data_IF_759837705975
#
_entry.id   IF_759837705975
#
_cell.length_a   1.000
_cell.length_b   1.000
_cell.length_c   1.000
_cell.angle_alpha   90.00
_cell.angle_beta   90.00
_cell.angle_gamma   90.00
#
_symmetry.space_group_name_H-M   'P 1'
#
loop_
_entity.id
_entity.type
_entity.pdbx_description
1 polymer ?
#
# COMPACT_ATOMS: atom_id res chain seq x y z
N UNK A 1 -23.20 -28.60 -25.12
CA UNK A 1 -23.75 -29.01 -24.05
C UNK A 1 -22.20 -28.61 -23.31
N UNK A 2 -21.83 -27.93 -22.20
CA UNK A 2 -21.09 -27.50 -21.55
C UNK A 2 -20.49 -28.70 -21.43
N UNK A 3 -18.92 -29.15 -20.91
CA UNK A 3 -18.27 -30.17 -20.69
C UNK A 3 -18.70 -30.18 -18.24
N UNK A 4 -18.34 -31.53 -18.07
CA UNK A 4 -18.54 -31.78 -16.52
C UNK A 4 -17.90 -30.23 -15.96
N UNK A 5 -16.45 -30.43 -16.70
CA UNK A 5 -15.30 -29.73 -16.18
C UNK A 5 -15.83 -28.23 -15.97
N UNK A 6 -16.29 -27.86 -17.12
CA UNK A 6 -16.80 -26.63 -17.18
C UNK A 6 -17.71 -26.53 -16.36
N UNK A 7 -19.13 -26.94 -15.80
CA UNK A 7 -20.09 -26.96 -15.21
C UNK A 7 -19.17 -26.73 -13.89
N UNK A 8 -18.22 -27.61 -13.18
CA UNK A 8 -17.77 -27.54 -12.01
C UNK A 8 -16.81 -26.41 -11.76
N UNK A 9 -15.95 -26.06 -13.14
CA UNK A 9 -15.42 -24.76 -12.87
C UNK A 9 -16.05 -23.30 -12.92
N UNK A 10 -17.61 -23.26 -13.28
CA UNK A 10 -18.36 -22.40 -13.16
C UNK A 10 -19.13 -22.42 -11.51
N UNK A 11 -19.75 -23.34 -11.72
CA UNK A 11 -20.26 -23.72 -9.82
C UNK A 11 -19.44 -23.13 -9.13
N UNK A 12 -18.33 -23.52 -9.05
CA UNK A 12 -17.46 -22.83 -8.11
C UNK A 12 -16.52 -21.75 -8.09
N UNK A 13 -16.97 -20.68 -9.16
CA UNK A 13 -16.79 -19.86 -9.80
C UNK A 13 -17.77 -18.62 -8.97
N UNK A 14 -19.00 -19.01 -9.20
CA UNK A 14 -20.28 -18.85 -8.65
C UNK A 14 -20.12 -18.70 -7.13
N UNK A 15 -20.55 -19.94 -6.19
CA UNK A 15 -20.04 -20.11 -5.11
C UNK A 15 -18.92 -18.86 -4.56
N UNK A 16 -17.78 -18.79 -5.21
CA UNK A 16 -17.09 -18.11 -4.69
C UNK A 16 -17.27 -16.29 -4.71
N UNK A 17 -17.82 -16.24 -5.30
CA UNK A 17 -18.21 -14.70 -5.90
C UNK A 17 -19.18 -14.54 -4.64
N UNK A 18 -20.18 -15.21 -4.37
CA UNK A 18 -21.10 -14.98 -3.15
C UNK A 18 -20.84 -14.46 -1.95
N UNK A 19 -19.52 -14.61 -1.88
CA UNK A 19 -18.58 -14.47 -0.49
C UNK A 19 -17.77 -12.96 -0.45
N UNK A 20 -17.78 -12.53 -1.65
CA UNK A 20 -17.25 -11.07 -1.81
C UNK A 20 -17.96 -10.04 -1.70
N UNK A 21 -17.25 -8.99 -0.83
CA UNK A 21 -18.00 -7.52 -0.91
C UNK A 21 -17.12 -6.66 -1.65
N UNK A 22 -17.83 -5.42 -2.28
CA UNK A 22 -16.95 -4.66 -2.82
C UNK A 22 -16.01 -5.10 -4.20
N UNK A 23 -15.00 -4.15 -4.21
CA UNK A 23 -14.03 -4.26 -5.82
C UNK A 23 -14.74 -4.15 -6.97
N UNK A 24 -14.33 -3.95 -7.82
CA UNK A 24 -14.69 -3.71 -9.25
C UNK A 24 -14.34 -5.28 -10.27
N UNK A 25 -15.45 -5.34 -11.04
CA UNK A 25 -15.86 -6.55 -12.15
C UNK A 25 -14.17 -6.73 -13.07
N UNK A 26 -14.08 -5.65 -13.50
CA UNK A 26 -13.18 -4.94 -14.29
C UNK A 26 -11.43 -4.86 -14.13
N UNK A 27 -11.23 -5.03 -12.32
CA UNK A 27 -10.17 -5.18 -11.78
C UNK A 27 -10.32 -6.24 -10.39
N UNK A 28 -10.39 -7.01 -10.54
CA UNK A 28 -10.12 -8.54 -9.75
C UNK A 28 -8.71 -8.90 -10.16
N UNK A 29 -8.75 -9.37 -8.71
CA UNK A 29 -6.67 -10.06 -8.28
C UNK A 29 -7.51 -11.30 -9.52
N UNK A 30 -5.86 -11.64 -9.91
CA UNK A 30 -5.44 -13.26 -10.57
C UNK A 30 -5.49 -14.21 -9.50
N UNK A 31 -5.26 -13.74 -8.66
CA UNK A 31 -4.87 -14.59 -7.01
C UNK A 31 -6.57 -15.23 -7.01
N UNK A 32 -6.52 -16.22 -7.42
CA UNK A 32 -7.93 -17.53 -7.17
C UNK A 32 -7.66 -17.74 -5.42
N UNK A 33 -6.05 -18.13 -4.85
CA UNK A 33 -5.97 -18.40 -3.83
C UNK A 33 -5.03 -18.15 -2.92
N UNK A 34 -4.47 -18.26 -1.86
CA UNK A 34 -3.47 -17.63 -1.50
C UNK A 34 -2.13 -17.94 -1.34
N UNK A 35 -1.02 -17.51 -1.79
CA UNK A 35 -0.27 -17.94 -2.71
C UNK A 35 0.79 -18.43 -1.53
N UNK A 36 1.59 -19.32 -1.82
CA UNK A 36 2.30 -19.78 -0.92
C UNK A 36 3.58 -20.16 -1.37
N UNK A 37 4.84 -19.16 -0.35
CA UNK A 37 6.45 -19.40 -0.53
C UNK A 37 7.02 -20.77 -0.94
N UNK A 38 7.54 -21.06 -1.61
CA UNK A 38 8.47 -21.88 -1.90
C UNK A 38 9.87 -21.90 -1.26
N UNK A 39 10.88 -20.96 -0.14
CA UNK A 39 11.75 -20.94 0.08
C UNK A 39 12.71 -20.33 -0.94
N UNK A 40 12.75 -19.55 -1.98
CA UNK A 40 13.27 -19.75 -2.68
C UNK A 40 14.64 -18.14 -2.10
N UNK A 41 13.95 -17.47 -1.27
CA UNK A 41 15.04 -16.43 -0.49
C UNK A 41 15.22 -17.20 0.58
N UNK A 42 15.23 -18.70 1.09
CA UNK A 42 15.80 -18.88 2.26
C UNK A 42 17.23 -18.86 2.85
N UNK A 43 17.95 -18.86 1.20
CA UNK A 43 19.27 -18.70 2.01
C UNK A 43 20.10 -17.61 1.68
N UNK A 44 19.15 -16.15 1.76
CA UNK A 44 19.45 -15.16 2.35
C UNK A 44 19.39 -14.72 3.70
N UNK A 45 20.44 -14.49 4.19
CA UNK A 45 20.51 -13.99 5.55
C UNK A 45 19.28 -12.25 5.73
N UNK A 46 18.42 -12.83 6.60
CA UNK A 46 17.27 -11.73 7.11
C UNK A 46 17.41 -11.59 8.32
N UNK A 47 17.04 -10.09 8.86
CA UNK A 47 16.66 -9.91 11.04
C UNK A 47 15.22 -9.76 9.84
N UNK A 48 13.86 -10.33 10.68
CA UNK A 48 12.50 -9.32 11.50
C UNK A 48 12.94 -8.67 12.31
N UNK A 49 13.14 -7.16 11.92
CA UNK A 49 13.12 -6.05 12.79
C UNK A 49 11.78 -6.50 13.85
N UNK A 50 11.14 -6.33 14.22
CA UNK A 50 9.90 -6.57 14.90
C UNK A 50 8.63 -8.05 14.36
N UNK A 51 8.02 -8.17 15.84
CA UNK A 51 7.34 -9.73 15.77
C UNK A 51 6.76 -9.66 14.41
N UNK A 52 6.17 -8.46 14.28
CA UNK A 52 4.86 -8.31 13.86
C UNK A 52 4.55 -7.84 11.99
N UNK A 53 5.75 -7.06 12.11
CA UNK A 53 5.78 -6.17 10.96
C UNK A 53 7.52 -5.61 10.31
N UNK A 54 7.95 -6.17 8.80
CA UNK A 54 9.37 -5.49 8.82
C UNK A 54 10.34 -6.81 8.89
N UNK A 55 10.88 -7.07 7.63
CA UNK A 55 12.13 -7.85 7.60
C UNK A 55 12.99 -6.99 7.00
N UNK A 56 14.61 -7.20 7.29
CA UNK A 56 15.59 -6.49 6.64
C UNK A 56 16.56 -7.78 5.91
N UNK A 57 16.89 -7.82 4.64
CA UNK A 57 17.90 -8.42 4.11
C UNK A 57 19.18 -7.84 3.71
N UNK A 58 20.06 -8.68 4.11
CA UNK A 58 21.29 -8.65 3.80
C UNK A 58 21.67 -8.89 2.48
N UNK A 59 22.44 -8.02 1.84
CA UNK A 59 23.07 -8.51 0.65
C UNK A 59 22.00 -8.71 -0.64
N UNK A 60 21.36 -8.95 -0.54
CA UNK A 60 20.35 -8.76 -1.76
C UNK A 60 20.10 -7.40 -2.60
N UNK A 61 20.43 -7.44 -3.62
CA UNK A 61 20.65 -6.23 -4.30
C UNK A 61 19.22 -6.59 -5.79
N UNK A 62 18.38 -5.21 -6.27
CA UNK A 62 17.38 -5.87 -6.90
C UNK A 62 18.06 -5.75 -7.97
N UNK A 63 19.11 -5.30 -9.34
CA UNK A 63 19.43 -5.97 -10.06
C UNK A 63 20.17 -7.07 -9.96
N UNK A 64 20.25 -7.88 -9.32
CA UNK A 64 20.22 -9.72 -9.02
C UNK A 64 18.81 -10.37 -9.08
N UNK A 65 18.24 -9.63 -8.54
CA UNK A 65 16.33 -10.37 -8.24
C UNK A 65 16.08 -10.16 -9.78
N UNK A 66 16.81 -8.96 -10.46
CA UNK A 66 15.54 -8.86 -12.09
C UNK A 66 16.49 -9.90 -13.32
N UNK A 67 17.66 -10.57 -12.63
CA UNK A 67 17.73 -11.11 -13.62
C UNK A 67 17.98 -12.92 -12.89
N UNK A 68 17.42 -13.11 -11.68
CA UNK A 68 17.25 -14.56 -11.50
C UNK A 68 15.86 -14.92 -11.76
N UNK A 69 15.41 -16.44 -11.45
CA UNK A 69 14.33 -16.86 -11.55
C UNK A 69 12.92 -16.45 -10.88
N UNK A 70 12.08 -16.21 -11.41
CA UNK A 70 10.58 -15.15 -11.19
C UNK A 70 10.07 -16.04 -10.02
N UNK A 71 10.69 -16.95 -9.22
CA UNK A 71 10.32 -18.37 -7.82
C UNK A 71 10.72 -16.94 -7.21
N UNK A 72 12.12 -16.36 -7.33
CA UNK A 72 12.79 -15.80 -6.51
C UNK A 72 11.74 -13.85 -6.17
N UNK A 73 11.52 -13.62 -7.11
CA UNK A 73 10.78 -12.32 -6.83
C UNK A 73 8.96 -12.46 -6.41
N UNK A 74 8.94 -13.87 -6.74
CA UNK A 74 7.26 -14.02 -6.31
C UNK A 74 7.24 -14.60 -4.66
N UNK A 75 8.63 -15.24 -4.11
CA UNK A 75 8.52 -15.32 -2.65
C UNK A 75 9.13 -13.90 -1.99
N UNK A 76 9.25 -12.96 -2.80
CA UNK A 76 9.82 -11.81 -2.28
C UNK A 76 8.32 -11.08 -2.23
N UNK A 77 7.79 -11.11 -3.32
CA UNK A 77 6.24 -10.61 -3.30
C UNK A 77 5.19 -10.85 -2.25
N UNK A 78 5.59 -11.90 -2.05
CA UNK A 78 4.15 -13.10 -0.81
C UNK A 78 5.09 -12.61 0.78
N UNK A 79 6.55 -12.25 0.72
CA UNK A 79 7.69 -11.80 2.13
C UNK A 79 7.00 -11.08 2.31
N UNK A 80 6.74 -9.79 1.21
CA UNK A 80 6.30 -8.24 1.50
C UNK A 80 4.80 -8.14 1.81
N UNK A 81 4.50 -9.36 1.27
CA UNK A 81 2.96 -9.08 1.22
C UNK A 81 2.64 -9.77 3.44
N UNK A 82 3.23 -10.78 3.87
CA UNK A 82 3.45 -11.26 5.09
C UNK A 82 4.26 -10.67 6.08
N UNK A 83 5.01 -9.86 5.91
CA UNK A 83 5.80 -9.10 6.50
C UNK A 83 5.46 -7.19 6.98
N UNK A 84 4.47 -7.34 5.79
CA UNK A 84 4.22 -5.83 5.82
C UNK A 84 5.27 -4.72 4.86
N UNK A 85 6.22 -5.11 5.27
CA UNK A 85 7.54 -3.98 4.77
C UNK A 85 8.89 -4.67 4.63
N UNK A 86 9.90 -4.94 3.56
CA UNK A 86 10.82 -5.56 3.58
C UNK A 86 11.97 -4.41 3.36
N UNK A 87 12.75 -4.31 3.67
CA UNK A 87 13.91 -3.38 3.36
C UNK A 87 15.17 -4.11 3.12
N UNK A 88 16.02 -3.50 1.48
CA UNK A 88 17.29 -4.07 1.02
C UNK A 88 18.07 -2.40 1.27
N UNK A 89 19.31 -3.34 1.72
CA UNK A 89 20.45 -2.17 2.18
C UNK A 89 21.45 -1.70 1.12
N UNK A 90 21.52 -0.93 0.87
CA UNK A 90 22.64 -0.11 0.30
C UNK A 90 22.77 -0.56 -1.23
N UNK A 91 21.31 -0.21 -1.98
CA UNK A 91 20.81 -0.63 -3.39
C UNK A 91 21.78 0.36 -4.59
N UNK A 92 22.58 -0.51 -5.48
CA UNK A 92 22.77 -0.35 -7.00
C UNK A 92 21.70 -0.07 -7.44
N UNK A 93 20.85 0.61 -7.58
CA UNK A 93 19.49 0.12 -8.64
C UNK A 93 19.25 1.87 -9.10
N UNK A 94 18.69 1.97 -10.35
CA UNK A 94 18.31 3.05 -11.24
C UNK A 94 17.16 2.48 -11.45
N UNK A 95 15.66 4.31 -11.56
CA UNK A 95 14.84 4.02 -11.51
C UNK A 95 13.88 2.95 -12.45
N UNK A 96 14.38 3.02 -13.85
CA UNK A 96 14.24 1.98 -14.63
C UNK A 96 13.91 0.63 -13.84
N UNK A 97 15.28 0.06 -13.55
CA UNK A 97 15.59 -1.09 -12.77
C UNK A 97 14.30 -1.08 -11.41
N UNK A 98 13.84 -0.10 -10.62
CA UNK A 98 12.95 0.30 -9.72
C UNK A 98 11.90 -0.49 -10.25
N UNK A 99 11.31 0.57 -11.25
CA UNK A 99 9.98 0.14 -12.29
C UNK A 99 9.39 -1.37 -12.79
N UNK A 100 10.81 -1.82 -13.09
CA UNK A 100 11.01 -3.28 -13.59
C UNK A 100 10.88 -4.38 -12.45
N UNK A 101 11.31 -4.08 -11.20
CA UNK A 101 11.43 -5.19 -10.30
C UNK A 101 9.62 -4.79 -9.58
N UNK A 102 8.87 -3.36 -9.51
CA UNK A 102 7.86 -3.22 -8.62
C UNK A 102 6.54 -3.65 -10.05
N UNK A 103 6.85 -3.93 -11.20
CA UNK A 103 6.05 -4.67 -12.20
C UNK A 103 6.35 -5.92 -12.11
N UNK A 104 7.29 -6.74 -11.83
CA UNK A 104 7.30 -8.18 -11.99
C UNK A 104 6.84 -8.36 -9.91
N UNK A 105 7.05 -8.05 -9.38
CA UNK A 105 6.71 -7.79 -7.98
C UNK A 105 4.39 -8.06 -7.87
N UNK A 106 4.36 -6.82 -8.58
CA UNK A 106 2.62 -7.30 -8.68
C UNK A 106 1.89 -8.20 -9.92
N UNK A 107 3.11 -8.10 -11.03
CA UNK A 107 2.60 -9.15 -11.93
C UNK A 107 2.09 -10.48 -11.31
N UNK A 108 3.19 -10.79 -10.47
CA UNK A 108 3.60 -12.21 -9.75
C UNK A 108 2.58 -12.69 -8.65
N UNK A 109 2.44 -11.34 -7.80
CA UNK A 109 1.67 -11.13 -6.86
C UNK A 109 0.07 -11.27 -7.72
N UNK A 110 -0.69 -11.34 -8.89
CA UNK A 110 -1.37 -11.49 -9.09
C UNK A 110 -2.63 -10.15 -9.28
N UNK A 111 -1.91 -9.41 -9.37
CA UNK A 111 -2.54 -7.75 -9.94
C UNK A 111 -3.56 -7.97 -11.15
N UNK A 112 -4.70 -7.62 -11.34
CA UNK A 112 -5.59 -7.27 -12.70
C UNK A 112 -4.42 -7.83 -13.98
N UNK A 113 -4.98 -7.23 -15.01
CA UNK A 113 -4.08 -7.56 -16.07
C UNK A 113 -4.00 -5.81 -16.69
N UNK A 114 -5.48 -5.54 -16.33
CA UNK A 114 -5.86 -4.16 -16.47
C UNK A 114 -4.54 -3.09 -15.52
N UNK A 115 -3.83 -3.42 -14.80
CA UNK A 115 -3.10 -3.24 -13.72
C UNK A 115 -1.27 -2.11 -14.41
N UNK A 116 -1.17 -1.20 -14.21
CA UNK A 116 0.57 -1.08 -14.12
C UNK A 116 0.78 -0.19 -13.19
N UNK A 117 2.12 0.53 -13.79
CA UNK A 117 2.34 0.99 -12.43
C UNK A 117 1.90 2.59 -12.71
N UNK A 118 1.18 3.62 -11.54
CA UNK A 118 0.64 4.20 -11.49
C UNK A 118 1.39 5.62 -11.86
N UNK A 119 0.57 6.59 -11.68
CA UNK A 119 1.23 8.16 -12.47
C UNK A 119 0.10 8.80 -11.29
N UNK A 120 1.38 9.84 -10.85
CA UNK A 120 0.52 10.64 -9.49
C UNK A 120 0.05 11.70 -10.30
N UNK A 121 -1.25 12.15 -9.64
CA UNK A 121 -2.11 13.26 -10.27
C UNK A 121 -1.33 14.68 -10.44
N UNK A 122 -0.51 14.63 -9.78
CA UNK A 122 0.56 15.86 -9.65
C UNK A 122 1.53 15.72 -10.58
N UNK A 123 2.16 14.58 -11.06
CA UNK A 123 3.57 14.28 -11.56
C UNK A 123 3.46 15.46 -12.58
N UNK A 124 4.30 16.10 -13.10
CA UNK A 124 4.53 17.11 -14.57
C UNK A 124 4.62 15.91 -15.67
N UNK A 125 4.03 15.81 -16.16
CA UNK A 125 3.80 15.04 -17.86
C UNK A 125 4.94 15.15 -18.51
N UNK A 126 5.79 14.25 -19.08
CA UNK A 126 7.15 13.94 -19.73
C UNK A 126 8.43 13.91 -18.30
N UNK A 127 8.15 13.92 -17.36
CA UNK A 127 9.19 13.84 -15.93
C UNK A 127 10.13 12.99 -16.67
N UNK A 128 11.14 13.73 -16.32
CA UNK A 128 12.71 12.91 -16.90
C UNK A 128 13.37 11.91 -16.57
N UNK A 129 12.37 11.71 -15.19
CA UNK A 129 12.61 10.28 -14.48
C UNK A 129 11.64 8.69 -15.09
N UNK A 130 10.62 9.32 -15.94
CA UNK A 130 9.36 9.15 -16.04
C UNK A 130 8.39 9.44 -15.24
N UNK A 131 7.40 9.58 -15.89
CA UNK A 131 5.83 9.71 -14.82
C UNK A 131 4.96 9.19 -14.06
N UNK A 132 5.93 7.52 -14.17
CA UNK A 132 5.83 6.45 -13.05
C UNK A 132 6.31 6.44 -11.73
N UNK A 133 7.26 7.34 -11.79
CA UNK A 133 8.63 8.05 -11.25
C UNK A 133 8.46 9.16 -10.00
N UNK A 134 7.74 9.03 -8.86
CA UNK A 134 7.69 9.96 -8.20
C UNK A 134 8.97 10.61 -7.02
N UNK A 135 9.32 11.76 -7.49
CA UNK A 135 10.62 12.37 -6.69
C UNK A 135 10.13 12.73 -4.83
N UNK A 136 10.17 12.30 -4.28
CA UNK A 136 10.28 12.03 -2.88
C UNK A 136 10.86 13.68 -2.29
N UNK A 137 10.86 14.84 -2.34
CA UNK A 137 11.90 15.70 -1.99
C UNK A 137 11.66 16.32 -0.92
N UNK A 138 12.34 16.97 -0.10
CA UNK A 138 12.32 18.17 0.93
C UNK A 138 11.94 19.60 0.14
N UNK A 139 13.05 19.38 -0.15
CA UNK A 139 12.44 20.79 -1.00
C UNK A 139 11.82 21.35 -1.65
N UNK A 140 11.42 20.06 -2.74
CA UNK A 140 9.88 19.76 -3.17
C UNK A 140 8.80 20.41 -2.24
N UNK A 141 9.01 19.36 -1.26
CA UNK A 141 7.94 20.29 -0.09
C UNK A 141 7.84 21.17 0.52
N UNK A 142 8.88 21.77 0.79
CA UNK A 142 8.88 23.50 1.06
C UNK A 142 8.57 24.30 0.29
N UNK A 143 8.25 24.05 -1.10
CA UNK A 143 7.52 24.62 -2.31
C UNK A 143 5.99 24.44 -2.54
N UNK A 144 5.62 23.36 -2.27
CA UNK A 144 4.58 22.56 -2.13
C UNK A 144 4.11 21.35 -1.64
N UNK A 145 4.67 20.54 -2.85
CA UNK A 145 4.62 18.89 -3.30
C UNK A 145 4.15 18.35 -2.13
N UNK A 146 3.30 17.50 -1.96
CA UNK A 146 3.02 16.27 -1.03
C UNK A 146 2.02 16.01 0.10
N UNK A 147 1.39 15.17 0.59
CA UNK A 147 0.43 15.19 1.98
C UNK A 147 0.83 15.80 2.86
N UNK A 148 2.06 16.24 3.58
CA UNK A 148 2.18 16.86 4.42
C UNK A 148 2.48 18.13 4.08
N UNK A 149 1.36 19.29 3.50
CA UNK A 149 2.03 21.00 3.36
C UNK A 149 2.40 21.45 4.97
N UNK A 150 3.33 22.19 4.34
CA UNK A 150 3.94 23.37 5.43
C UNK A 150 3.19 24.66 5.28
N UNK A 151 2.17 24.44 5.53
CA UNK A 151 1.65 25.67 6.08
C UNK A 151 1.95 26.25 7.36
N UNK A 152 1.85 27.40 7.68
CA UNK A 152 1.95 28.44 9.29
C UNK A 152 1.19 27.63 9.79
N UNK A 153 -0.43 26.82 9.81
CA UNK A 153 -1.37 26.47 10.29
C UNK A 153 -1.72 25.23 10.17
N UNK A 154 -0.61 24.27 10.46
CA UNK A 154 -0.94 22.63 9.83
C UNK A 154 -0.67 22.05 11.89
N UNK A 155 -1.49 20.77 11.61
CA UNK A 155 -1.17 19.81 12.74
C UNK A 155 -0.14 19.80 12.89
N UNK A 156 0.27 19.67 14.63
CA UNK A 156 1.35 19.49 14.63
C UNK A 156 1.93 18.12 15.48
N UNK A 157 0.50 17.24 15.06
CA UNK A 157 0.72 15.42 15.64
C UNK A 157 1.16 15.09 14.28
N UNK A 158 2.54 14.48 14.17
CA UNK A 158 3.19 13.39 12.88
C UNK A 158 2.17 12.29 12.72
N UNK A 159 1.07 12.27 13.80
CA UNK A 159 0.15 10.95 13.49
C UNK A 159 -0.97 11.31 12.28
N UNK A 160 -0.85 12.46 11.88
CA UNK A 160 -1.75 12.68 10.58
C UNK A 160 -1.18 12.17 9.45
N UNK A 161 -0.37 12.03 9.26
CA UNK A 161 0.42 11.36 8.26
C UNK A 161 0.40 10.28 8.30
N UNK A 162 -0.05 9.63 8.96
CA UNK A 162 -0.85 7.99 8.86
C UNK A 162 -1.64 7.24 7.47
N UNK A 163 -1.33 7.04 6.95
CA UNK A 163 -1.62 6.34 4.98
C UNK A 163 -1.33 5.32 4.39
N UNK A 164 -2.28 4.84 3.88
CA UNK A 164 -1.96 3.86 2.42
C UNK A 164 -1.99 4.37 1.22
N UNK A 165 -1.15 4.27 0.03
CA UNK A 165 -0.72 5.35 -0.68
C UNK A 165 -2.26 5.07 -1.72
N UNK A 166 -2.66 6.24 -2.53
CA UNK A 166 -3.79 6.16 -3.48
C UNK A 166 -5.26 5.33 -2.95
N UNK A 167 -5.11 5.15 -1.91
CA UNK A 167 -6.44 4.62 -1.35
C UNK A 167 -7.67 5.70 -2.17
N UNK A 168 -7.38 7.05 -2.43
CA UNK A 168 -8.43 7.54 -3.39
C UNK A 168 -9.06 7.53 -4.49
N UNK A 169 -8.53 6.35 -5.37
CA UNK A 169 -8.40 6.04 -6.44
C UNK A 169 -9.28 4.67 -6.11
N UNK A 170 -9.81 4.21 -7.21
CA UNK A 170 -10.89 2.76 -7.53
C UNK A 170 -9.80 1.81 -7.87
N UNK A 171 -9.12 1.62 -7.97
CA UNK A 171 -7.65 1.16 -8.10
C UNK A 171 -6.57 1.50 -7.21
N UNK A 172 -6.22 1.26 -6.13
CA UNK A 172 -5.12 1.37 -5.06
C UNK A 172 -3.74 1.06 -5.21
N UNK A 173 -2.87 1.41 -4.85
CA UNK A 173 -1.47 0.84 -4.92
C UNK A 173 -1.72 -0.44 -4.16
N UNK A 174 -1.30 -1.18 -4.33
CA UNK A 174 -0.68 -3.02 -3.80
C UNK A 174 0.41 -3.02 -3.52
N UNK A 175 1.73 -2.70 -4.07
CA UNK A 175 3.06 -2.18 -3.72
C UNK A 175 3.54 -1.29 -3.84
N UNK A 176 4.39 0.07 -2.93
CA UNK A 176 4.97 0.80 -2.95
C UNK A 176 6.56 0.25 -2.77
N UNK A 177 7.33 0.95 -3.64
CA UNK A 177 8.65 1.12 -3.45
C UNK A 177 10.00 2.38 -3.57
N UNK A 178 10.64 2.40 -2.36
CA UNK A 178 10.80 3.79 -2.65
C UNK A 178 12.62 3.84 -1.68
N UNK A 179 13.21 4.10 -2.73
CA UNK A 179 14.90 4.31 -2.65
C UNK A 179 15.57 5.81 -1.75
N UNK A 180 15.88 5.78 -1.01
CA UNK A 180 16.49 7.20 -0.26
C UNK A 180 17.90 7.01 -0.51
N UNK A 181 18.22 8.11 -1.59
CA UNK A 181 19.40 8.40 -1.75
C UNK A 181 20.40 9.87 -1.12
N UNK A 182 19.39 10.63 -1.15
CA UNK A 182 19.61 12.18 -0.66
C UNK A 182 19.48 12.33 1.43
N UNK A 183 19.92 11.99 2.70
CA UNK A 183 19.33 12.26 3.84
C UNK A 183 20.24 13.17 4.37
N UNK A 184 19.67 13.61 5.27
CA UNK A 184 19.95 14.61 6.44
C UNK A 184 20.83 13.73 7.50
N UNK A 185 21.87 14.08 8.26
CA UNK A 185 23.04 13.41 8.92
C UNK A 185 22.07 12.70 10.20
N UNK A 186 20.76 13.40 10.39
CA UNK A 186 19.37 13.07 11.53
C UNK A 186 18.19 12.84 11.45
N UNK A 187 17.52 12.14 11.99
CA UNK A 187 15.75 12.31 11.53
C UNK A 187 15.43 11.75 9.46
N UNK A 188 14.53 11.93 9.43
CA UNK A 188 13.49 11.54 8.16
C UNK A 188 13.63 10.17 8.41
N UNK A 189 13.37 9.42 9.34
CA UNK A 189 13.09 8.05 9.44
C UNK A 189 11.39 8.05 8.87
N UNK A 190 11.37 6.36 8.05
CA UNK A 190 9.79 6.37 7.74
C UNK A 190 9.39 4.88 9.13
N UNK A 191 8.31 5.47 9.42
CA UNK A 191 7.41 4.38 10.36
C UNK A 191 6.27 3.77 9.40
N UNK A 192 6.23 2.09 9.77
CA UNK A 192 4.86 1.56 9.48
C UNK A 192 4.50 0.73 10.31
N UNK A 193 2.69 0.62 10.16
CA UNK A 193 2.17 0.00 10.99
C UNK A 193 1.26 -1.30 10.17
N UNK A 194 1.20 -2.58 10.96
CA UNK A 194 0.43 -3.55 10.53
C UNK A 194 -1.00 -3.52 10.50
N UNK A 195 -1.72 -3.49 9.48
CA UNK A 195 -3.58 -3.27 9.69
C UNK A 195 -3.82 -5.24 9.86
N UNK A 196 -3.03 -5.74 9.72
CA UNK A 196 -3.44 -6.73 10.27
C UNK A 196 -3.61 -7.19 11.47
N UNK A 197 -2.52 -7.01 12.03
CA UNK A 197 -2.48 -6.42 13.70
C UNK A 197 -3.48 -5.68 14.22
N UNK A 198 -3.47 -4.72 14.11
CA UNK A 198 -4.86 -3.91 14.63
C UNK A 198 -6.23 -4.79 14.02
N UNK A 199 -6.29 -5.21 12.79
CA UNK A 199 -7.55 -6.07 12.92
C UNK A 199 -7.99 -7.60 13.96
N UNK A 200 -6.71 -7.98 14.20
CA UNK A 200 -6.30 -9.11 15.13
C UNK A 200 -6.55 -8.66 16.37
N UNK A 201 -6.47 -7.11 16.78
CA UNK A 201 -6.85 -6.72 18.21
C UNK A 201 -8.30 -6.06 18.05
N UNK A 202 -9.02 -6.25 17.38
CA UNK A 202 -10.19 -6.06 17.29
C UNK A 202 -11.37 -7.14 18.22
N UNK A 203 -12.04 -6.90 19.09
CA UNK A 203 -13.13 -8.32 19.64
C UNK A 203 -13.75 -8.68 18.18
N UNK A 204 -13.85 -9.84 18.90
CA UNK A 204 -15.16 -10.55 17.42
C UNK A 204 -16.16 -9.69 16.74
N UNK A 205 -16.83 -9.44 18.01
CA UNK A 205 -18.25 -8.21 17.61
C UNK A 205 -17.56 -7.14 17.07
N UNK A 206 -16.91 -6.55 17.46
CA UNK A 206 -16.20 -5.05 16.42
C UNK A 206 -16.01 -5.44 15.12
N UNK A 207 -15.03 -6.77 15.09
CA UNK A 207 -14.66 -7.59 13.57
C UNK A 207 -15.80 -7.59 12.71
N UNK A 208 -16.68 -8.32 12.84
CA UNK A 208 -18.39 -8.78 12.49
C UNK A 208 -18.72 -7.42 11.89
N UNK A 209 -18.67 -6.33 12.75
CA UNK A 209 -19.40 -5.11 12.69
C UNK A 209 -18.70 -4.58 11.48
N UNK A 210 -17.13 -4.36 11.85
CA UNK A 210 -16.84 -3.61 10.90
C UNK A 210 -16.16 -4.27 9.55
N UNK A 211 -16.59 -5.22 9.06
CA UNK A 211 -16.84 -6.20 8.15
C UNK A 211 -18.02 -6.23 7.38
N UNK A 212 -19.05 -4.85 7.85
CA UNK A 212 -20.54 -4.97 7.03
C UNK A 212 -19.84 -3.28 6.48
N UNK A 213 -18.94 -2.43 6.67
CA UNK A 213 -18.94 -1.28 6.35
C UNK A 213 -17.82 -1.45 5.41
N UNK A 214 -18.43 -0.04 4.80
CA UNK A 214 -17.46 0.98 3.76
C UNK A 214 -16.63 2.51 4.16
N UNK A 215 -15.77 2.74 3.42
CA UNK A 215 -15.57 4.03 3.77
C UNK A 215 -14.86 5.05 2.51
N UNK A 216 -15.27 6.09 2.54
CA UNK A 216 -15.24 7.07 1.45
C UNK A 216 -13.30 7.53 2.38
N UNK A 217 -12.79 7.33 0.95
CA UNK A 217 -11.94 7.76 0.68
C UNK A 217 -11.55 9.10 -0.53
N UNK A 218 -10.81 9.85 0.04
CA UNK A 218 -10.97 11.45 -0.86
C UNK A 218 -9.71 11.86 -0.56
N UNK A 219 -9.23 12.73 -1.86
CA UNK A 219 -7.77 13.30 -2.06
C UNK A 219 -7.94 14.32 -2.95
N UNK A 220 -9.33 15.58 -2.60
CA UNK A 220 -9.43 16.41 -3.22
C UNK A 220 -8.96 17.51 -2.84
N UNK A 221 -8.23 17.61 -1.93
CA UNK A 221 -6.93 18.32 -1.52
C UNK A 221 -5.75 18.74 -2.83
N UNK A 222 -5.79 17.34 -3.37
CA UNK A 222 -4.74 17.73 -4.73
C UNK A 222 -5.27 18.81 -5.51
N UNK A 223 -6.80 19.06 -6.09
CA UNK A 223 -7.02 19.68 -6.51
C UNK A 223 -6.65 21.28 -6.27
N UNK A 224 -6.89 21.63 -4.49
CA UNK A 224 -6.37 22.98 -4.65
C UNK A 224 -4.78 23.47 -4.29
N UNK A 225 -4.13 22.13 -4.11
CA UNK A 225 -2.74 21.86 -4.61
C UNK A 225 -1.96 21.89 -5.85
N UNK A 226 -2.79 21.37 -6.96
CA UNK A 226 -2.80 21.82 -8.35
C UNK A 226 -2.95 23.05 -8.91
N UNK A 227 -3.28 23.66 -8.29
CA UNK A 227 -4.17 25.28 -8.63
C UNK A 227 -2.83 26.57 -7.82
N UNK A 228 -2.37 26.02 -7.13
CA UNK A 228 -1.66 26.85 -6.12
C UNK A 228 -0.33 26.68 -6.78
N UNK A 229 -0.21 25.55 -7.20
CA UNK A 229 1.31 25.39 -7.66
C UNK A 229 1.63 25.99 -9.51
N UNK A 230 0.14 25.66 -9.97
CA UNK A 230 0.24 25.98 -11.54
C UNK A 230 0.74 24.87 -12.08
N UNK A 231 0.25 23.67 -11.58
CA UNK A 231 0.28 22.08 -12.76
C UNK A 231 -1.28 21.72 -12.46
N UNK A 232 -1.78 21.54 -13.54
CA UNK A 232 -2.57 20.81 -13.77
C UNK A 232 -2.65 19.93 -13.26
N UNK A 233 -3.57 18.89 -12.48
CA UNK A 233 -4.10 17.18 -12.55
C UNK A 233 -4.11 17.05 -13.69
N UNK A 234 -3.27 15.58 -13.72
CA UNK A 234 -3.64 14.45 -14.39
C UNK A 234 -4.92 13.89 -14.72
N UNK A 235 -5.61 14.10 -15.65
CA UNK A 235 -7.24 13.37 -15.72
C UNK A 235 -7.00 12.23 -16.82
N UNK A 236 -5.96 11.61 -17.77
CA UNK A 236 -5.64 11.08 -18.14
C UNK A 236 -5.97 9.23 -17.37
N UNK A 237 -5.69 8.19 -18.10
CA UNK A 237 -5.58 7.54 -17.40
C UNK A 237 -4.27 7.32 -16.41
N UNK A 238 -4.46 6.71 -15.15
CA UNK A 238 -2.79 6.58 -14.10
C UNK A 238 -2.30 5.09 -13.75
N UNK A 239 -2.33 4.76 -14.68
CA UNK A 239 -2.04 3.22 -14.65
C UNK A 239 -3.31 2.19 -14.79
N UNK A 240 -4.48 2.39 -14.65
CA UNK A 240 -5.62 1.88 -14.49
C UNK A 240 -6.68 2.31 -15.15
N UNK A 241 -7.53 1.76 -16.30
CA UNK A 241 -8.35 2.09 -17.08
C UNK A 241 -9.71 2.77 -15.98
N UNK A 242 -9.81 2.75 -14.72
CA UNK A 242 -10.75 2.97 -13.53
C UNK A 242 -10.33 4.10 -13.00
N UNK A 243 -8.75 4.47 -12.96
CA UNK A 243 -8.24 5.60 -12.29
C UNK A 243 -7.75 6.76 -13.23
N UNK A 244 -8.79 7.77 -13.63
CA UNK A 244 -8.99 8.67 -14.30
C UNK A 244 -9.20 9.69 -13.93
N UNK A 245 -9.71 10.96 -14.76
CA UNK A 245 -10.51 11.77 -14.47
C UNK A 245 -10.14 12.78 -13.32
N UNK A 246 -10.60 13.80 -12.17
CA UNK A 246 -10.49 14.29 -11.38
C UNK A 246 -10.94 14.41 -9.85
N UNK A 247 -11.76 13.21 -9.89
CA UNK A 247 -12.78 12.45 -8.58
C UNK A 247 -11.94 12.86 -7.43
N UNK A 248 -10.91 12.39 -7.74
CA UNK A 248 -9.81 11.88 -6.53
C UNK A 248 -10.49 11.55 -4.99
N UNK A 249 -11.59 10.16 -5.34
CA UNK A 249 -12.49 9.78 -4.39
C UNK A 249 -12.84 8.41 -4.41
N UNK A 250 -12.69 7.58 -3.57
CA UNK A 250 -13.10 6.27 -3.80
C UNK A 250 -13.92 5.79 -2.30
N UNK A 251 -14.76 4.66 -3.28
CA UNK A 251 -15.09 3.98 -1.89
C UNK A 251 -14.88 2.81 -1.24
N UNK A 252 -14.36 1.92 -0.34
CA UNK A 252 -13.72 0.62 -0.31
C UNK A 252 -13.97 0.27 0.93
N UNK A 253 -14.41 -1.11 1.25
CA UNK A 253 -14.70 -1.92 2.70
C UNK A 253 -13.65 -1.62 3.66
N UNK A 254 -14.51 -1.52 4.55
CA UNK A 254 -13.20 -0.98 6.09
C UNK A 254 -12.58 -2.19 6.75
N UNK A 255 -13.06 -3.19 6.18
CA UNK A 255 -12.33 -4.35 6.70
C UNK A 255 -12.14 -5.00 4.86
N UNK A 256 -10.34 -5.13 4.24
CA UNK A 256 -10.66 -5.83 3.32
C UNK A 256 -9.58 -6.98 3.21
N UNK A 257 -9.57 -8.18 2.23
CA UNK A 257 -8.74 -9.44 2.16
C UNK A 257 -7.53 -9.00 1.23
N UNK A 258 -6.25 -9.38 1.73
CA UNK A 258 -5.17 -9.11 0.89
C UNK A 258 -4.83 -10.47 0.02
N UNK A 259 -5.22 -10.49 -1.23
CA UNK A 259 -5.38 -11.51 -1.80
C UNK A 259 -3.68 -12.28 -2.54
N UNK A 260 -2.65 -12.01 -1.84
CA UNK A 260 -1.70 -12.31 -2.12
C UNK A 260 -1.41 -13.66 -0.21
N UNK A 261 -1.98 -13.09 0.70
CA UNK A 261 -2.23 -13.46 2.23
C UNK A 261 -3.42 -14.91 2.19
N UNK A 262 -4.43 -13.81 1.70
CA UNK A 262 -6.08 -13.91 2.30
C UNK A 262 -5.94 -13.82 3.54
N UNK A 263 -5.35 -12.96 3.95
CA UNK A 263 -5.23 -12.30 5.60
C UNK A 263 -6.24 -11.34 5.46
N UNK A 264 -7.18 -11.37 6.40
CA UNK A 264 -8.20 -10.00 7.04
C UNK A 264 -6.96 -8.22 7.67
N UNK A 265 -7.45 -7.38 6.77
CA UNK A 265 -7.32 -5.86 7.30
C UNK A 265 -7.70 -4.91 7.20
N UNK A 266 -7.71 -4.16 8.51
CA UNK A 266 -8.42 -2.59 8.07
C UNK A 266 -7.68 -1.82 7.51
N UNK A 267 -8.80 -1.04 6.27
CA UNK A 267 -8.07 -0.64 5.50
C UNK A 267 -8.47 0.79 5.21
N UNK A 268 -8.40 1.96 6.66
CA UNK A 268 -8.85 3.03 6.48
C UNK A 268 -7.69 3.71 7.24
N UNK A 269 -7.73 5.13 6.70
CA UNK A 269 -6.34 6.04 7.22
C UNK A 269 -6.81 7.31 6.96
N UNK A 270 -6.04 8.15 8.00
CA UNK A 270 -6.23 9.05 8.65
C UNK A 270 -5.91 10.62 7.24
N UNK A 271 -4.71 9.83 6.54
CA UNK A 271 -4.71 10.79 5.40
C UNK A 271 -5.50 11.19 4.32
N UNK A 272 -6.54 9.19 4.10
CA UNK A 272 -7.47 9.80 3.10
C UNK A 272 -9.09 9.51 3.45
N UNK A 273 -9.12 8.67 4.68
CA UNK A 273 -10.51 8.75 5.08
C UNK A 273 -11.10 9.50 5.79
N UNK A 274 -12.71 9.92 5.06
CA UNK A 274 -13.19 11.29 5.82
C UNK A 274 -14.56 10.79 6.42
N UNK A 275 -15.05 9.52 5.79
CA UNK A 275 -16.16 9.02 6.81
C UNK A 275 -16.22 7.33 6.28
N UNK A 276 -16.88 6.90 7.40
CA UNK A 276 -17.18 5.14 7.28
C UNK A 276 -19.10 5.52 6.80
N UNK A 277 -19.19 4.78 5.89
CA UNK A 277 -20.00 4.72 5.80
C UNK A 277 -21.36 3.49 6.59
N UNK A 278 -23.09 3.95 6.31
CA UNK A 278 -23.58 2.88 6.93
C UNK A 278 -24.43 3.40 8.13
N UNK A 279 -23.27 4.32 8.67
CA UNK A 279 -23.65 5.02 10.43
C UNK A 279 -23.62 6.50 10.31
N UNK A 280 -24.03 6.83 11.22
CA UNK A 280 -24.08 8.51 11.46
C UNK A 280 -22.99 8.92 11.50
N UNK A 281 -22.71 10.51 11.17
CA UNK A 281 -21.78 10.72 11.34
C UNK A 281 -20.56 10.90 12.41
N UNK A 282 -21.20 11.25 13.80
CA UNK A 282 -20.97 10.85 15.32
C UNK A 282 -20.16 9.30 15.42
N UNK A 283 -20.38 8.15 14.68
CA UNK A 283 -20.48 7.01 15.16
C UNK A 283 -19.38 6.68 14.22
N UNK A 284 -19.37 7.54 12.61
CA UNK A 284 -18.01 7.27 11.57
C UNK A 284 -16.68 7.57 12.45
N UNK A 285 -16.79 8.98 12.96
CA UNK A 285 -16.37 10.10 13.44
C UNK A 285 -15.20 9.27 14.93
N UNK A 286 -16.16 8.71 15.45
CA UNK A 286 -16.01 7.67 17.06
C UNK A 286 -14.93 6.48 16.37
N UNK A 287 -15.65 5.54 15.64
CA UNK A 287 -15.20 4.59 14.73
C UNK A 287 -13.42 4.70 14.28
N UNK A 288 -13.66 5.58 13.25
CA UNK A 288 -12.20 6.21 12.69
C UNK A 288 -11.10 6.40 13.98
N UNK A 289 -11.69 7.07 14.73
CA UNK A 289 -10.54 7.99 15.79
C UNK A 289 -10.04 6.40 16.67
N UNK A 290 -11.19 5.68 16.94
CA UNK A 290 -10.93 4.43 18.27
C UNK A 290 -9.76 3.90 16.90
N UNK A 291 -9.72 2.85 15.74
CA UNK A 291 -9.28 2.47 14.84
C UNK A 291 -7.60 3.11 14.38
N UNK A 292 -7.34 4.75 14.50
CA UNK A 292 -6.34 5.59 14.36
C UNK A 292 -5.54 5.18 16.01
N UNK A 293 -6.40 5.52 16.75
CA UNK A 293 -6.12 5.16 18.17
C UNK A 293 -4.60 3.77 18.47
N UNK A 294 -5.63 2.77 17.73
CA UNK A 294 -5.10 1.58 17.62
C UNK A 294 -3.92 1.26 16.97
N UNK A 295 -3.81 2.07 15.96
CA UNK A 295 -2.51 2.19 15.01
C UNK A 295 -1.75 3.19 16.13
N UNK A 296 -1.97 3.94 16.72
CA UNK A 296 -0.97 4.81 17.17
C UNK A 296 -0.56 5.06 18.49
N UNK A 297 -1.19 3.90 19.43
CA UNK A 297 -1.05 3.95 20.81
C UNK A 297 -0.30 2.69 20.76
N UNK A 298 -0.34 1.79 19.81
CA UNK A 298 0.16 0.46 19.91
C UNK A 298 1.56 0.47 19.47
N UNK A 299 2.65 0.45 19.50
CA UNK A 299 3.97 0.59 19.11
C UNK A 299 4.66 -0.71 18.98
N UNK A 300 4.01 -1.82 19.22
CA UNK A 300 4.39 -2.86 19.03
C UNK A 300 3.53 -3.43 17.77
N UNK A 301 2.85 -2.97 16.89
CA UNK A 301 1.97 -2.83 15.49
C UNK A 301 2.77 -2.21 14.56
N UNK A 302 4.02 -1.86 14.96
CA UNK A 302 4.93 -0.78 13.90
C UNK A 302 5.90 -1.06 13.89
N UNK A 303 6.73 -0.62 12.83
CA UNK A 303 8.34 -0.92 12.94
C UNK A 303 8.76 0.90 12.46
N UNK A 304 9.78 1.12 12.80
CA UNK A 304 10.51 2.57 12.44
C UNK A 304 11.71 2.09 11.47
N UNK A 305 12.07 2.67 10.65
CA UNK A 305 13.08 2.17 10.16
C UNK A 305 13.72 4.16 9.95
N UNK A 306 15.17 3.67 10.23
CA UNK A 306 15.68 4.62 10.13
C UNK A 306 16.93 4.47 8.81
N UNK A 307 16.85 4.97 7.80
CA UNK A 307 17.34 5.12 6.83
C UNK A 307 18.93 4.90 6.75
N UNK A 308 19.51 4.46 5.73
CA UNK A 308 21.26 4.93 5.26
C UNK A 308 20.83 5.57 3.83
N UNK A 309 21.96 5.85 3.33
CA UNK A 309 22.19 6.12 1.71
C UNK A 309 22.07 5.11 0.82
N UNK A 310 21.56 5.01 -0.38
CA UNK A 310 20.56 3.61 -1.45
C UNK A 310 19.86 3.07 -0.46
N UNK A 311 19.53 2.87 0.52
CA UNK A 311 18.96 1.98 1.52
C UNK A 311 17.29 1.98 0.19
N UNK A 312 16.41 0.88 0.58
CA UNK A 312 15.43 0.80 -0.49
C UNK A 312 14.26 -0.15 0.55
N UNK A 313 13.10 0.47 0.59
CA UNK A 313 11.94 -0.45 1.23
C UNK A 313 10.89 -0.55 0.00
N UNK A 314 10.71 -1.85 0.24
CA UNK A 314 9.10 -2.33 -0.94
C UNK A 314 8.54 -2.54 0.15
N UNK A 315 6.63 -2.25 0.52
CA UNK A 315 6.26 -2.63 1.70
C UNK A 315 4.78 -2.88 0.58
N UNK A 316 4.15 -3.72 1.56
CA UNK A 316 2.53 -3.81 0.46
C UNK A 316 1.74 -2.96 1.02
N UNK A 317 0.55 -2.14 0.20
CA UNK A 317 0.02 -0.42 0.32
C UNK A 317 -1.48 -1.41 0.67
N UNK A 318 -1.82 -2.67 0.54
CA UNK A 318 -3.14 -3.53 0.98
C UNK A 318 -3.76 -3.57 2.39
N UNK A 319 -2.36 -3.97 2.97
CA UNK A 319 -2.89 -4.28 4.73
C UNK A 319 -1.53 -3.32 5.21
N UNK A 320 -0.76 -2.09 5.09
CA UNK A 320 0.08 -1.43 5.66
C UNK A 320 -0.43 -0.05 5.75
N UNK A 321 0.31 0.54 6.68
CA UNK A 321 0.16 2.36 6.32
C UNK A 321 1.39 2.54 6.92
N UNK A 322 1.90 3.50 6.32
CA UNK A 322 3.32 4.15 6.54
C UNK A 322 3.38 5.63 6.90
N UNK A 323 4.20 6.18 7.63
CA UNK A 323 4.34 7.73 8.61
C UNK A 323 5.70 8.68 7.70
N UNK A 324 5.82 9.29 7.39
CA UNK A 324 7.44 10.02 7.15
C UNK A 324 7.35 10.67 8.41
N UNK A 325 8.52 10.64 8.58
CA UNK A 325 9.42 11.80 10.18
C UNK A 325 9.71 13.07 9.72
N UNK A 326 9.04 14.23 10.03
CA UNK A 326 9.30 14.92 9.72
C UNK A 326 10.30 16.01 10.47
N UNK A 327 11.62 15.23 11.18
CA UNK A 327 12.17 16.24 11.95
C UNK A 327 13.51 16.47 11.59
N UNK A 328 13.90 16.83 10.74
CA UNK A 328 14.99 17.34 9.86
C UNK A 328 14.85 18.18 8.97
N UNK A 329 16.16 19.39 8.73
CA UNK A 329 16.01 20.09 7.80
C UNK A 329 16.61 20.54 6.90
N UNK A 330 17.33 19.87 6.64
CA UNK A 330 18.32 19.52 5.76
C UNK A 330 18.04 18.66 4.61
N UNK A 331 18.30 18.60 3.28
CA UNK A 331 18.00 18.01 2.25
C UNK A 331 17.60 16.75 1.98
N UNK A 332 16.61 15.73 1.99
CA UNK A 332 16.31 14.27 2.36
C UNK A 332 15.42 14.32 0.57
N UNK A 333 15.90 13.58 -0.28
CA UNK A 333 15.35 13.27 -1.67
C UNK A 333 15.49 11.21 -1.57
N UNK A 334 14.36 10.92 -2.53
CA UNK A 334 14.55 9.83 -2.98
C UNK A 334 13.39 9.19 -3.90
N UNK A 335 13.65 8.40 -4.63
CA UNK A 335 12.76 7.76 -5.66
C UNK A 335 12.04 6.46 -5.33
N UNK A 336 10.44 7.08 -5.85
CA UNK A 336 9.45 6.04 -5.29
C UNK A 336 8.05 6.02 -7.04
N UNK A 337 8.44 4.26 -7.06
CA UNK A 337 7.50 3.91 -7.86
C UNK A 337 6.16 2.90 -7.12
N UNK A 338 4.98 3.00 -7.30
CA UNK A 338 4.20 2.44 -7.21
C UNK A 338 3.32 1.40 -8.15
N UNK A 339 3.50 0.58 -7.63
CA UNK A 339 2.26 -0.43 -8.88
C UNK A 339 0.84 -0.59 -8.29
N UNK A 340 -0.04 -1.02 -9.19
CA UNK A 340 -1.65 -0.84 -8.64
C UNK A 340 -2.55 -2.42 -8.76
N UNK A 341 -2.64 -2.54 -8.03
CA UNK A 341 -3.53 -4.14 -7.25
C UNK A 341 -4.92 -4.08 -7.88
N UNK A 342 -5.88 -4.71 -7.06
CA UNK A 342 -7.18 -5.02 -7.46
C UNK A 342 -7.97 -3.87 -6.27
N UNK A 343 -8.62 -3.70 -7.16
CA UNK A 343 -9.99 -2.92 -6.74
C UNK A 343 -10.52 -3.58 -5.08
N UNK A 344 -10.55 -3.05 -3.93
CA UNK A 344 -10.29 -3.83 -2.57
C UNK A 344 -11.73 -4.00 -2.37
N UNK A 345 -11.22 -5.50 -1.88
CA UNK A 345 -12.85 -6.39 -1.77
C UNK A 345 -12.30 -7.07 -0.07
N UNK A 346 -13.28 -7.27 0.16
CA UNK A 346 -13.64 -8.37 1.30
C UNK A 346 -14.03 -9.70 0.82
N UNK A 347 -13.39 -10.72 1.14
CA UNK A 347 -13.81 -12.07 1.03
C UNK A 347 -14.49 -12.67 2.45
N UNK A 348 -15.40 -13.18 2.76
CA UNK A 348 -15.90 -13.53 4.14
C UNK A 348 -15.55 -14.53 4.41
N UNK A 349 -14.64 -15.46 3.86
CA UNK A 349 -13.99 -16.85 4.09
C UNK A 349 -12.50 -16.38 4.69
N UNK A 350 -12.11 -15.39 4.16
CA UNK A 350 -10.72 -15.12 4.75
C UNK A 350 -10.68 -14.84 6.06
N UNK A 351 -9.59 -14.75 6.93
CA UNK A 351 -9.09 -15.38 7.65
C UNK A 351 -7.94 -14.18 8.53
N UNK A 352 -8.59 -13.71 9.88
CA UNK A 352 -7.36 -12.57 10.52
C UNK A 352 -5.92 -13.78 9.97
N UNK A 353 -4.62 -12.73 10.05
CA UNK A 353 -3.49 -13.19 10.25
C UNK A 353 -3.12 -14.35 11.67
N UNK A 354 -3.41 -13.74 12.98
CA UNK A 354 -3.77 -15.00 14.44
C UNK A 354 -4.09 -16.14 14.13
N UNK A 355 -5.27 -16.01 13.06
CA UNK A 355 -6.24 -17.28 13.15
C UNK A 355 -5.30 -18.18 12.08
N UNK A 356 -5.65 -17.34 10.79
CA UNK A 356 -4.67 -17.91 10.08
C UNK A 356 -3.12 -18.62 10.29
N UNK A 357 -2.29 -18.63 10.78
CA UNK A 357 -1.41 -18.39 11.44
C UNK A 357 -1.20 -19.84 12.88
N UNK A 358 -2.38 -19.98 13.00
CA UNK A 358 -2.44 -20.22 15.00
C UNK A 358 -1.85 -20.26 15.63
N UNK A 359 -1.62 -18.44 16.01
CA UNK A 359 -0.98 -17.74 16.84
C UNK A 359 -1.84 -17.54 18.00
#
# INVERSE_FOLDING_TARGET
MPSILENKKRKLSDEHTSNIRGGHAGARTRCLKPLIKIGALDNYKYQDLTPVIGREYEGVQVKELLKADDSLIRDLAITISERGVVFLRNQDVTPEEMKALCEKITQLAGCPESSGLHIHPLTEAGSELGDQISVISSEKQKKGGGLTHQLSDVSRYASTGWHADITFEPVPSDYAMLKIHTLPATGGDTLWASGYEIYDRLSPAMQGFLETLTAVHDAKFFLEEAARVGNPLREGIRGSPLNHGSSLQAIHPVIRTNPVTGWKSVFVNKGFTIRINGVSKDESDMLLGYLFNLLTQNHDAQVRYKWRQNDLAIWDNRSNWHCATYDYEEARAGDRVCSLGEAPYLDLTSKGRREALSL
#
